data_IF_588627902124
#
_entry.id   IF_588627902124
#
_cell.length_a   1.000
_cell.length_b   1.000
_cell.length_c   1.000
_cell.angle_alpha   90.00
_cell.angle_beta   90.00
_cell.angle_gamma   90.00
#
_symmetry.space_group_name_H-M   'P 1'
#
loop_
_entity.id
_entity.type
_entity.pdbx_description
1 polymer ?
#
# COMPACT_ATOMS: atom_id res chain seq x y z
N UNK A 1 -7.63 -7.12 17.32
CA UNK A 1 -6.59 -6.38 16.58
C UNK A 1 -6.91 -5.63 14.85
N UNK A 2 -6.82 -4.09 15.10
CA UNK A 2 -7.72 -3.94 13.35
C UNK A 2 -7.09 -4.09 12.69
N UNK A 3 -7.23 -5.03 12.11
CA UNK A 3 -6.80 -5.30 10.55
C UNK A 3 -7.06 -4.56 9.58
N UNK A 4 -6.86 -3.30 9.45
CA UNK A 4 -7.76 -2.51 8.27
C UNK A 4 -6.51 -3.08 6.82
N UNK A 5 -7.99 -3.54 5.84
CA UNK A 5 -7.60 -3.72 4.92
C UNK A 5 -7.59 -2.53 3.95
N UNK A 6 -6.96 -1.81 2.93
CA UNK A 6 -6.75 -0.60 2.49
C UNK A 6 -6.84 -1.37 0.73
N UNK A 7 -7.92 -0.82 0.36
CA UNK A 7 -8.04 -1.10 -1.32
C UNK A 7 -7.43 0.08 -1.93
N UNK A 8 -6.40 -0.20 -3.11
CA UNK A 8 -5.90 0.87 -3.82
C UNK A 8 -5.81 0.59 -5.14
N UNK A 9 -5.99 1.76 -6.08
CA UNK A 9 -6.15 1.80 -7.69
C UNK A 9 -4.75 1.68 -7.80
N UNK A 10 -4.26 1.82 -9.10
CA UNK A 10 -3.58 1.58 -10.14
C UNK A 10 -2.85 3.08 -9.90
N UNK A 11 -3.49 4.04 -10.00
CA UNK A 11 -3.31 5.45 -9.49
C UNK A 11 -2.78 5.66 -8.41
N UNK A 12 -2.62 5.29 -7.19
CA UNK A 12 -2.37 5.28 -6.13
C UNK A 12 -0.89 4.74 -5.80
N UNK A 13 -0.41 3.52 -6.81
CA UNK A 13 0.75 3.00 -6.64
C UNK A 13 1.82 4.04 -6.93
N UNK A 14 3.38 4.21 -6.93
CA UNK A 14 3.88 5.01 -8.06
C UNK A 14 4.75 4.17 -9.17
N UNK A 15 5.42 4.75 -9.78
CA UNK A 15 5.81 4.01 -11.20
C UNK A 15 6.48 2.47 -10.95
N UNK A 16 6.92 2.00 -9.85
CA UNK A 16 7.48 1.06 -9.34
C UNK A 16 6.28 -0.03 -9.13
N UNK A 17 5.27 0.12 -8.65
CA UNK A 17 4.38 -0.58 -8.28
C UNK A 17 4.07 -0.60 -7.37
N UNK A 18 4.70 0.29 -6.09
CA UNK A 18 4.86 0.12 -4.79
C UNK A 18 3.93 1.29 -4.28
N UNK A 19 3.78 1.12 -2.72
CA UNK A 19 3.12 2.37 -1.80
C UNK A 19 3.98 2.42 -0.52
N UNK A 20 3.62 3.86 -0.24
CA UNK A 20 3.90 3.82 0.68
C UNK A 20 3.39 4.32 2.11
N UNK A 21 3.40 3.31 3.33
CA UNK A 21 3.23 3.18 4.31
C UNK A 21 3.70 4.18 5.79
N UNK A 22 3.74 5.04 6.44
CA UNK A 22 1.59 5.65 6.26
C UNK A 22 1.62 6.51 5.54
N UNK A 23 0.12 5.89 4.79
CA UNK A 23 -0.53 6.42 4.03
C UNK A 23 -1.54 7.41 4.44
N UNK A 24 -1.81 8.81 3.44
CA UNK A 24 -2.94 9.10 3.82
C UNK A 24 -4.49 8.25 3.46
N UNK A 25 -4.08 7.58 2.35
CA UNK A 25 -5.55 6.83 2.03
C UNK A 25 -5.96 5.22 3.69
N UNK A 26 -5.04 5.10 4.57
CA UNK A 26 -5.10 4.59 5.27
C UNK A 26 -5.44 5.71 6.62
N UNK A 27 -5.96 6.41 6.48
CA UNK A 27 -6.29 7.70 7.63
C UNK A 27 -4.88 7.73 8.61
N UNK A 28 -3.60 7.67 8.19
CA UNK A 28 -2.71 7.66 9.28
C UNK A 28 -1.68 9.02 8.72
N UNK A 29 -1.75 9.54 9.61
CA UNK A 29 -0.59 11.21 9.61
C UNK A 29 1.04 10.55 10.17
N UNK A 30 1.54 10.66 8.70
CA UNK A 30 2.86 11.16 8.62
C UNK A 30 3.79 10.73 10.10
N UNK A 31 3.34 11.79 11.21
CA UNK A 31 3.88 12.58 12.02
C UNK A 31 3.92 11.53 13.29
N UNK A 32 3.41 10.45 13.22
CA UNK A 32 3.63 9.53 14.63
C UNK A 32 3.02 8.34 14.23
N UNK A 33 3.32 7.80 13.50
CA UNK A 33 2.98 6.38 13.12
C UNK A 33 4.13 5.38 13.28
N UNK A 34 4.82 5.36 12.34
CA UNK A 34 6.45 4.45 12.42
C UNK A 34 7.25 5.00 10.90
N UNK A 35 8.34 4.59 11.02
CA UNK A 35 8.88 4.92 9.98
C UNK A 35 8.32 4.87 8.51
N UNK A 36 8.75 5.39 7.12
CA UNK A 36 8.05 5.09 6.02
C UNK A 36 8.51 4.34 5.06
N UNK A 37 7.84 2.83 5.60
CA UNK A 37 8.33 2.01 4.35
C UNK A 37 7.51 1.98 2.88
N UNK A 38 8.30 1.31 1.83
CA UNK A 38 7.70 0.79 0.40
C UNK A 38 7.47 -0.41 0.90
N UNK A 39 5.89 -0.51 0.42
CA UNK A 39 5.21 -2.17 -0.03
C UNK A 39 4.89 -2.46 -1.46
N UNK A 40 5.68 -3.10 -1.94
CA UNK A 40 5.49 -3.97 -3.46
C UNK A 40 4.43 -4.46 -3.32
N UNK A 41 3.23 -3.97 -3.81
CA UNK A 41 1.72 -4.35 -4.16
C UNK A 41 1.51 -5.02 -5.66
N UNK A 42 2.20 -4.55 -6.42
CA UNK A 42 1.67 -4.51 -7.70
C UNK A 42 2.07 -6.26 -8.34
N UNK A 43 3.69 -6.10 -7.61
CA UNK A 43 3.32 -7.70 -7.80
C UNK A 43 3.13 -9.10 -7.22
N UNK A 44 2.93 -8.81 -6.06
CA UNK A 44 1.68 -9.67 -5.38
C UNK A 44 0.15 -9.48 -5.55
N UNK A 45 -0.33 -8.43 -5.86
CA UNK A 45 -1.42 -7.98 -5.78
C UNK A 45 -2.44 -7.53 -4.32
N UNK A 46 -1.35 -7.95 -3.15
CA UNK A 46 -1.31 -7.72 -1.89
C UNK A 46 -0.42 -7.38 -1.00
N UNK A 47 -0.39 -6.43 -0.39
CA UNK A 47 1.19 -6.70 0.93
C UNK A 47 1.14 -5.76 2.17
N UNK A 48 1.42 -6.59 3.18
CA UNK A 48 1.19 -6.01 4.21
C UNK A 48 2.63 -5.61 5.31
N UNK A 49 1.79 -4.42 6.16
CA UNK A 49 2.53 -3.52 6.29
C UNK A 49 3.07 -4.15 8.18
N UNK A 50 4.57 -4.16 7.79
CA UNK A 50 4.99 -5.33 9.09
C UNK A 50 5.22 -4.29 10.31
N UNK A 51 4.57 -2.91 10.87
CA UNK A 51 4.54 -2.17 11.19
C UNK A 51 3.19 -1.99 12.12
N UNK A 52 2.20 -1.25 11.39
CA UNK A 52 1.12 -0.48 11.50
C UNK A 52 0.17 -2.34 11.45
N UNK A 53 0.21 -3.20 10.87
CA UNK A 53 -0.71 -4.44 10.25
C UNK A 53 -1.53 -4.33 9.62
N UNK A 54 -1.35 -3.10 8.42
CA UNK A 54 -2.30 -2.77 7.73
C UNK A 54 -2.03 -3.45 6.69
N UNK A 55 -3.22 -4.03 5.78
CA UNK A 55 -3.28 -4.63 4.49
C UNK A 55 -3.68 -3.73 3.31
N UNK A 56 -2.62 -3.87 2.56
CA UNK A 56 -2.50 -2.75 1.05
C UNK A 56 -3.20 -3.91 0.21
N UNK A 57 -4.11 -3.88 -0.70
CA UNK A 57 -4.56 -4.90 -1.49
C UNK A 57 -5.18 -3.94 -3.18
N UNK A 58 -4.65 -4.48 -3.96
CA UNK A 58 -4.65 -3.82 -5.14
C UNK A 58 -6.10 -4.51 -5.64
N UNK A 59 -7.10 -3.54 -6.18
CA UNK A 59 -8.28 -3.35 -6.86
C UNK A 59 -8.78 -4.44 -7.68
N UNK A 60 -9.38 -5.84 -7.83
CA UNK A 60 -9.77 -6.25 -8.33
C UNK A 60 -9.63 -6.46 -9.97
N UNK A 61 -8.97 -6.66 -10.70
CA UNK A 61 -8.87 -6.04 -12.40
C UNK A 61 -7.58 -4.57 -12.05
N UNK A 62 -7.50 -4.39 -11.62
CA UNK A 62 -6.13 -3.38 -11.59
C UNK A 62 -4.80 -3.96 -11.76
N UNK A 63 -4.12 -3.77 -12.66
CA UNK A 63 -2.63 -4.14 -13.26
C UNK A 63 -1.97 -3.14 -13.65
N UNK A 64 -1.04 -2.63 -12.70
CA UNK A 64 0.00 -1.63 -13.20
C UNK A 64 0.96 -2.74 -14.04
N UNK A 65 0.88 -2.41 -15.22
CA UNK A 65 2.35 -2.39 -15.93
C UNK A 65 3.34 -1.62 -15.71
N UNK A 66 3.99 -2.31 -14.31
CA UNK A 66 5.12 -1.21 -13.80
C UNK A 66 5.85 -1.74 -15.23
N UNK A 67 6.89 -0.36 -15.82
CA UNK A 67 7.36 -1.12 -17.14
C UNK A 67 9.07 -1.22 -16.02
N UNK A 68 9.71 -2.02 -16.83
CA UNK A 68 10.50 -2.51 -16.13
C UNK A 68 11.77 -2.09 -16.89
#
# INVERSE_FOLDING_TARGET
MKQTVIELLASDLNPEGGVYCPNPKAGMQLWNAHPKVYLDVAHAGMAKCPYCGTEYQLKAGETLNAGH
#
